data_IF_429604855998
#
_entry.id   IF_429604855998
#
_cell.length_a   1.000
_cell.length_b   1.000
_cell.length_c   1.000
_cell.angle_alpha   90.00
_cell.angle_beta   90.00
_cell.angle_gamma   90.00
#
_symmetry.space_group_name_H-M   'P 1'
#
loop_
_entity.id
_entity.type
_entity.pdbx_description
1 polymer ?
#
# COMPACT_ATOMS: atom_id res chain seq x y z
N UNK A 1 -49.57 9.85 -26.49
CA UNK A 1 -49.53 8.18 -26.23
C UNK A 1 -48.09 8.50 -25.08
N UNK A 2 -48.60 7.68 -23.76
CA UNK A 2 -47.48 7.35 -23.09
C UNK A 2 -46.41 6.87 -23.66
N UNK A 3 -44.99 6.92 -23.26
CA UNK A 3 -43.69 6.68 -23.77
C UNK A 3 -43.69 4.97 -23.08
N UNK A 4 -43.71 3.65 -23.96
CA UNK A 4 -43.41 2.40 -23.07
C UNK A 4 -41.82 2.66 -23.04
N UNK A 5 -41.24 3.17 -23.14
CA UNK A 5 -39.58 3.17 -22.96
C UNK A 5 -39.03 3.09 -21.09
N UNK A 6 -38.34 2.62 -20.99
CA UNK A 6 -37.96 2.41 -19.70
C UNK A 6 -36.91 3.38 -19.55
N UNK A 7 -36.96 4.07 -18.79
CA UNK A 7 -35.96 5.37 -18.16
C UNK A 7 -35.35 4.95 -17.07
N UNK A 8 -34.06 4.83 -17.50
CA UNK A 8 -32.93 4.53 -16.37
C UNK A 8 -32.21 6.00 -15.60
N UNK A 9 -32.49 6.33 -14.16
CA UNK A 9 -32.13 7.06 -13.36
C UNK A 9 -31.22 6.49 -12.82
N UNK A 10 -30.05 7.42 -12.15
CA UNK A 10 -28.96 7.73 -11.39
C UNK A 10 -29.23 7.44 -9.85
N UNK A 11 -28.23 7.12 -9.48
CA UNK A 11 -29.08 7.23 -7.70
C UNK A 11 -29.32 9.21 -7.41
N UNK A 12 -29.06 9.74 -8.08
CA UNK A 12 -29.49 11.32 -8.58
C UNK A 12 -30.38 11.82 -8.51
N UNK A 13 -31.25 10.56 -9.42
CA UNK A 13 -32.54 11.31 -10.15
C UNK A 13 -32.18 11.56 -11.45
N UNK A 14 -30.77 11.87 -12.23
CA UNK A 14 -30.33 12.04 -13.23
C UNK A 14 -31.19 11.03 -14.11
N UNK A 15 -31.13 11.53 -15.32
CA UNK A 15 -31.75 10.38 -16.97
C UNK A 15 -30.40 9.48 -17.22
N UNK A 16 -29.92 8.40 -17.34
CA UNK A 16 -28.82 8.18 -17.52
C UNK A 16 -29.16 7.52 -19.35
N UNK A 17 -30.28 6.73 -19.58
CA UNK A 17 -30.60 6.86 -20.57
C UNK A 17 -31.78 5.99 -20.93
N UNK A 18 -32.77 6.02 -21.86
CA UNK A 18 -33.98 5.78 -22.13
C UNK A 18 -34.05 4.35 -23.24
N UNK A 19 -34.80 3.11 -22.85
CA UNK A 19 -34.57 2.09 -23.79
C UNK A 19 -35.83 1.76 -24.20
N UNK A 20 -36.13 1.87 -25.75
CA UNK A 20 -37.40 1.34 -26.17
C UNK A 20 -37.26 0.10 -25.69
N UNK A 21 -38.63 -0.54 -26.34
CA UNK A 21 -39.26 -1.87 -26.45
C UNK A 21 -38.07 -2.46 -27.44
N UNK A 22 -38.31 -3.80 -26.91
CA UNK A 22 -37.32 -5.05 -27.70
C UNK A 22 -35.34 -4.47 -28.07
N UNK A 23 -35.51 -3.27 -27.20
CA UNK A 23 -34.02 -2.87 -27.14
C UNK A 23 -33.08 -3.15 -26.15
N UNK A 24 -31.76 -2.84 -26.33
CA UNK A 24 -30.79 -2.60 -25.26
C UNK A 24 -30.12 -1.50 -25.19
N UNK A 25 -28.87 -1.18 -24.15
CA UNK A 25 -28.10 -0.37 -24.54
C UNK A 25 -26.86 -0.95 -25.01
N UNK A 26 -26.51 -2.16 -25.10
CA UNK A 26 -25.30 -3.20 -25.68
C UNK A 26 -24.18 -2.51 -24.77
N UNK A 27 -22.85 -2.59 -25.12
CA UNK A 27 -21.93 -2.29 -24.83
C UNK A 27 -21.74 -0.33 -24.70
N UNK A 28 -22.54 0.58 -24.54
CA UNK A 28 -22.51 1.87 -24.36
C UNK A 28 -22.60 2.23 -22.52
N UNK A 29 -23.03 1.20 -21.76
CA UNK A 29 -22.67 1.35 -20.55
C UNK A 29 -21.50 0.25 -19.87
N UNK A 30 -21.81 0.34 -18.31
CA UNK A 30 -20.69 -0.95 -17.82
C UNK A 30 -21.66 -2.34 -17.81
N UNK A 31 -23.23 -2.14 -17.65
CA UNK A 31 -24.32 -3.01 -18.13
C UNK A 31 -25.18 -2.98 -19.06
N UNK A 32 -25.60 -4.15 -19.22
CA UNK A 32 -26.43 -3.93 -20.66
C UNK A 32 -27.86 -3.82 -19.82
N UNK A 33 -28.43 -2.55 -20.15
CA UNK A 33 -29.93 -2.53 -19.72
C UNK A 33 -30.67 -3.27 -20.98
N UNK A 34 -31.67 -3.69 -20.59
CA UNK A 34 -32.64 -3.79 -21.48
C UNK A 34 -33.84 -3.63 -21.75
N UNK A 35 -34.81 -3.20 -22.38
CA UNK A 35 -36.22 -2.46 -22.71
C UNK A 35 -36.96 -3.59 -22.61
N UNK A 36 -38.62 -3.28 -22.05
CA UNK A 36 -39.23 -4.50 -22.69
C UNK A 36 -39.30 -5.28 -23.77
N UNK A 37 -39.71 -6.86 -22.98
CA UNK A 37 -39.88 -7.87 -24.51
C UNK A 37 -38.37 -8.00 -25.44
N UNK A 38 -37.46 -7.59 -24.80
CA UNK A 38 -36.39 -7.92 -25.38
C UNK A 38 -35.73 -9.59 -24.88
N UNK A 39 -35.37 -10.24 -26.13
CA UNK A 39 -34.71 -11.64 -26.16
C UNK A 39 -33.75 -11.94 -25.03
N UNK A 40 -33.52 -12.90 -24.61
CA UNK A 40 -32.67 -13.19 -23.47
C UNK A 40 -32.16 -12.35 -22.49
N UNK A 41 -33.16 -12.03 -21.98
CA UNK A 41 -33.88 -10.91 -21.08
C UNK A 41 -32.79 -11.33 -19.82
N UNK A 42 -33.47 -12.92 -19.20
CA UNK A 42 -32.61 -13.59 -18.00
C UNK A 42 -31.24 -13.61 -18.37
N UNK A 43 -30.66 -13.80 -19.54
CA UNK A 43 -28.91 -14.38 -19.82
C UNK A 43 -28.43 -12.52 -19.15
N UNK A 44 -29.07 -11.65 -19.64
CA UNK A 44 -27.93 -10.13 -19.83
C UNK A 44 -28.58 -9.83 -18.29
N UNK A 45 -29.59 -10.07 -17.36
CA UNK A 45 -29.43 -9.73 -16.17
C UNK A 45 -28.57 -10.82 -15.46
N UNK A 46 -28.40 -12.15 -15.57
CA UNK A 46 -27.80 -12.53 -14.76
C UNK A 46 -26.24 -12.57 -14.66
N UNK A 47 -25.71 -12.27 -16.18
CA UNK A 47 -24.42 -11.34 -16.38
C UNK A 47 -24.07 -10.31 -15.60
N UNK A 48 -25.30 -9.66 -15.86
CA UNK A 48 -24.89 -8.03 -15.03
C UNK A 48 -24.85 -8.29 -13.47
N UNK A 49 -25.48 -8.81 -12.79
CA UNK A 49 -25.18 -9.01 -11.09
C UNK A 49 -23.60 -10.12 -11.56
N UNK A 50 -23.32 -10.92 -12.35
CA UNK A 50 -22.30 -11.54 -11.81
C UNK A 50 -21.17 -10.70 -11.80
N UNK A 51 -21.53 -9.70 -13.13
CA UNK A 51 -19.97 -8.61 -13.12
C UNK A 51 -20.09 -7.85 -12.03
N UNK A 52 -21.44 -7.61 -11.01
CA UNK A 52 -21.19 -6.24 -9.62
C UNK A 52 -20.55 -7.86 -8.78
N UNK A 53 -20.79 -8.95 -8.72
CA UNK A 53 -20.47 -9.39 -8.00
C UNK A 53 -18.73 -9.30 -7.73
N UNK A 54 -18.11 -9.93 -9.06
CA UNK A 54 -16.83 -10.06 -9.06
C UNK A 54 -15.94 -8.11 -9.28
N UNK A 55 -16.58 -7.10 -8.85
CA UNK A 55 -16.73 -5.76 -9.50
C UNK A 55 -15.60 -5.93 -10.76
N UNK A 56 -16.66 -5.98 -12.06
CA UNK A 56 -15.82 -6.09 -13.46
C UNK A 56 -14.68 -6.96 -13.52
N UNK A 57 -14.20 -7.98 -12.99
CA UNK A 57 -12.85 -8.12 -12.89
C UNK A 57 -12.55 -8.75 -14.49
N UNK A 58 -11.43 -7.89 -14.66
CA UNK A 58 -10.77 -7.85 -16.19
C UNK A 58 -9.35 -7.18 -15.87
N UNK A 59 -7.94 -8.06 -16.53
CA UNK A 59 -7.15 -7.48 -17.11
C UNK A 59 -7.22 -6.30 -17.16
N UNK A 60 -7.78 -5.64 -18.28
CA UNK A 60 -8.31 -4.69 -18.80
C UNK A 60 -8.89 -3.80 -18.36
N UNK A 61 -9.28 -2.66 -18.42
CA UNK A 61 -9.87 -1.66 -17.26
C UNK A 61 -11.25 -1.39 -18.17
N UNK A 62 -11.99 -0.93 -17.91
CA UNK A 62 -13.63 -1.27 -18.80
C UNK A 62 -13.75 0.00 -19.40
N UNK A 63 -14.28 -0.06 -20.66
CA UNK A 63 -14.66 0.42 -22.07
C UNK A 63 -15.63 1.84 -21.73
N UNK A 64 -16.00 1.56 -20.53
CA UNK A 64 -17.54 2.85 -20.66
C UNK A 64 -17.74 2.76 -19.09
N UNK A 65 -16.68 3.52 -18.62
CA UNK A 65 -17.24 3.47 -17.03
C UNK A 65 -17.98 4.45 -16.72
N UNK A 66 -18.53 3.99 -15.34
CA UNK A 66 -19.06 5.17 -14.61
C UNK A 66 -18.81 5.87 -13.27
N UNK A 67 -19.06 7.09 -13.02
CA UNK A 67 -18.04 7.70 -11.96
C UNK A 67 -18.63 6.62 -10.81
N UNK A 68 -17.28 6.28 -9.78
CA UNK A 68 -17.96 5.76 -8.50
C UNK A 68 -17.72 3.64 -8.85
N UNK A 69 -17.75 3.53 -9.99
CA UNK A 69 -17.98 2.57 -10.09
C UNK A 69 -16.23 1.78 -9.96
N UNK A 70 -16.70 0.71 -9.28
CA UNK A 70 -14.89 -0.45 -8.97
C UNK A 70 -14.70 -1.14 -10.11
N UNK A 71 -13.58 -1.87 -9.80
CA UNK A 71 -12.95 -2.76 -11.29
C UNK A 71 -11.84 -3.48 -10.12
N UNK A 72 -11.75 -4.73 -10.26
CA UNK A 72 -10.57 -5.53 -10.17
C UNK A 72 -10.03 -5.95 -11.33
N UNK A 73 -8.44 -5.03 -11.08
CA UNK A 73 -7.79 -5.87 -12.31
C UNK A 73 -6.86 -7.34 -11.91
N UNK A 74 -7.39 -8.53 -12.52
CA UNK A 74 -6.88 -9.97 -12.09
C UNK A 74 -5.39 -9.72 -12.66
N UNK A 75 -4.41 -9.09 -13.70
CA UNK A 75 -3.44 -9.32 -14.05
C UNK A 75 -2.68 -8.59 -12.95
N UNK A 76 -2.82 -7.85 -12.28
CA UNK A 76 -2.03 -6.93 -10.95
C UNK A 76 -2.28 -7.06 -9.93
N UNK A 77 -3.54 -8.04 -9.57
CA UNK A 77 -4.38 -8.11 -8.07
C UNK A 77 -5.25 -7.05 -7.65
N UNK A 78 -5.40 -5.89 -8.07
CA UNK A 78 -5.37 -4.82 -7.34
C UNK A 78 -7.02 -3.93 -7.74
N UNK A 79 -7.31 -3.26 -6.74
CA UNK A 79 -8.99 -2.68 -6.70
C UNK A 79 -8.42 -1.00 -7.52
N UNK A 80 -9.54 -1.06 -8.04
CA UNK A 80 -9.61 0.40 -9.10
C UNK A 80 -11.36 0.89 -8.66
N UNK A 81 -11.13 2.41 -8.46
CA UNK A 81 -12.25 2.99 -8.83
C UNK A 81 -12.38 4.40 -9.90
N UNK A 82 -13.37 4.53 -10.60
CA UNK A 82 -13.70 5.41 -11.51
C UNK A 82 -14.06 6.80 -10.97
N UNK A 83 -12.96 7.79 -10.96
CA UNK A 83 -13.28 9.16 -10.32
C UNK A 83 -13.85 10.22 -11.05
N UNK A 84 -14.21 9.62 -12.50
CA UNK A 84 -14.84 10.27 -13.38
C UNK A 84 -14.36 10.59 -14.39
N UNK A 85 -12.89 10.74 -14.10
CA UNK A 85 -12.05 10.79 -15.38
C UNK A 85 -10.65 9.98 -15.93
N UNK A 86 -10.76 8.81 -15.01
CA UNK A 86 -9.62 7.71 -14.99
C UNK A 86 -9.62 6.34 -13.49
N UNK A 87 -9.21 5.31 -13.80
CA UNK A 87 -9.77 4.28 -12.61
C UNK A 87 -8.07 4.74 -12.03
N UNK A 88 -8.91 4.61 -10.59
CA UNK A 88 -7.71 5.39 -9.31
C UNK A 88 -7.61 4.15 -8.42
N UNK A 89 -6.47 3.70 -8.29
CA UNK A 89 -6.39 2.05 -7.30
C UNK A 89 -7.00 2.46 -6.08
N UNK A 90 -7.98 1.99 -5.35
CA UNK A 90 -8.43 1.90 -4.18
C UNK A 90 -7.21 2.02 -3.17
N UNK A 91 -6.41 1.01 -3.27
CA UNK A 91 -4.67 1.10 -2.69
C UNK A 91 -4.54 1.69 -3.29
N UNK A 92 -3.81 2.92 -2.62
CA UNK A 92 -2.69 3.90 -3.19
C UNK A 92 -1.73 3.47 -2.31
N UNK A 93 -1.54 2.01 -1.65
CA UNK A 93 -0.31 1.57 -0.90
C UNK A 93 -0.81 -0.04 -1.06
N UNK A 94 -0.12 -0.59 -2.24
CA UNK A 94 0.24 -0.85 -2.61
C UNK A 94 1.77 -1.56 -2.51
N UNK A 95 2.20 -1.32 -0.61
CA UNK A 95 3.70 -2.37 -0.63
C UNK A 95 3.65 -3.54 -1.44
N UNK A 96 3.09 -3.07 -2.16
CA UNK A 96 3.90 -4.93 -3.07
C UNK A 96 5.08 -4.70 -3.59
N UNK A 97 5.72 -3.94 -3.38
CA UNK A 97 7.33 -3.89 -3.16
C UNK A 97 7.85 -3.37 -2.38
N UNK A 98 7.62 -3.66 -1.01
CA UNK A 98 8.41 -3.36 0.01
C UNK A 98 9.14 -4.80 0.18
N UNK A 99 10.33 -5.08 -0.20
CA UNK A 99 11.20 -5.66 0.27
C UNK A 99 11.89 -5.35 1.44
N UNK A 100 13.02 -6.37 1.78
CA UNK A 100 13.82 -5.75 2.83
C UNK A 100 15.29 -5.49 2.28
N UNK A 101 15.65 -4.51 2.41
CA UNK A 101 16.24 -3.50 1.57
C UNK A 101 17.70 -4.23 2.09
N UNK A 102 18.96 -4.10 0.69
CA UNK A 102 20.24 -5.04 1.25
C UNK A 102 21.04 -4.38 2.23
N UNK A 103 20.76 -5.20 3.87
CA UNK A 103 21.74 -3.97 4.93
C UNK A 103 23.12 -4.49 4.92
N UNK A 104 23.48 -3.55 5.20
CA UNK A 104 25.29 -3.70 5.53
C UNK A 104 25.45 -4.42 6.68
N UNK A 105 26.62 -4.56 6.46
CA UNK A 105 27.01 -5.40 7.91
C UNK A 105 26.91 -5.34 9.10
N UNK A 106 26.94 -3.93 8.90
CA UNK A 106 27.12 -3.15 10.21
C UNK A 106 25.91 -3.02 10.74
N UNK A 107 24.30 -3.42 10.51
CA UNK A 107 23.03 -3.52 10.69
C UNK A 107 22.75 -4.99 11.67
N UNK A 108 23.94 -5.57 11.38
CA UNK A 108 23.88 -7.20 12.34
C UNK A 108 24.76 -6.54 13.43
N UNK A 109 24.39 -7.52 14.82
CA UNK A 109 24.82 -7.27 16.19
C UNK A 109 25.32 -5.70 15.96
N UNK A 110 24.09 -4.88 16.08
CA UNK A 110 24.55 -3.45 16.67
C UNK A 110 24.40 -3.10 17.92
N UNK A 111 25.26 -2.45 18.76
CA UNK A 111 25.23 -2.43 20.27
C UNK A 111 24.46 -0.89 20.48
N UNK A 112 23.26 -1.15 20.80
CA UNK A 112 22.36 -0.26 21.51
C UNK A 112 22.92 0.42 22.86
N UNK A 113 23.98 0.25 23.32
CA UNK A 113 24.35 0.48 25.05
C UNK A 113 25.56 1.38 24.96
N UNK A 114 25.87 2.05 23.72
CA UNK A 114 26.87 3.13 23.64
C UNK A 114 26.13 3.93 22.35
N UNK A 115 26.51 5.08 22.81
CA UNK A 115 25.91 6.53 21.68
C UNK A 115 26.93 6.67 20.74
N UNK A 116 26.27 5.65 19.27
CA UNK A 116 26.98 5.95 18.28
C UNK A 116 25.96 6.14 16.94
N UNK A 117 26.45 6.46 16.07
CA UNK A 117 25.42 6.89 14.56
C UNK A 117 26.19 5.38 13.47
N UNK A 118 25.10 4.56 13.36
CA UNK A 118 25.98 3.55 12.63
C UNK A 118 24.81 3.41 10.60
N UNK A 119 25.96 3.68 9.90
CA UNK A 119 24.62 2.87 8.64
C UNK A 119 24.65 1.68 8.53
N UNK A 120 23.44 1.58 8.33
CA UNK A 120 22.56 0.26 8.55
C UNK A 120 22.48 -0.38 7.25
N UNK A 121 22.34 0.62 5.92
CA UNK A 121 21.98 0.06 4.75
C UNK A 121 22.82 1.42 3.78
N UNK A 122 23.68 1.31 2.67
CA UNK A 122 24.06 1.85 1.93
C UNK A 122 23.45 1.83 0.55
N UNK A 123 23.20 2.76 -0.35
CA UNK A 123 22.75 2.49 -1.66
C UNK A 123 23.63 2.63 -2.63
N UNK A 124 23.68 1.69 -3.38
CA UNK A 124 25.10 1.76 -4.45
C UNK A 124 24.10 1.57 -5.86
N UNK A 125 22.74 1.51 -5.75
CA UNK A 125 22.39 1.42 -6.86
C UNK A 125 21.54 2.53 -7.43
N UNK A 126 20.95 2.35 -8.39
CA UNK A 126 20.68 3.44 -9.23
C UNK A 126 19.17 4.04 -8.74
N UNK A 127 18.18 3.08 -8.61
CA UNK A 127 16.91 2.71 -7.68
C UNK A 127 16.85 3.58 -6.38
N UNK A 128 15.80 4.45 -6.23
CA UNK A 128 15.78 4.81 -4.75
C UNK A 128 14.65 4.38 -3.79
N UNK A 129 15.14 4.51 -2.77
CA UNK A 129 14.80 3.14 -1.50
C UNK A 129 13.56 4.65 -0.49
N UNK A 130 12.74 3.41 -0.51
CA UNK A 130 11.57 4.33 0.54
C UNK A 130 11.05 3.65 1.54
N UNK A 131 11.95 4.14 2.72
CA UNK A 131 11.50 3.19 4.54
C UNK A 131 10.01 2.73 4.65
N UNK A 132 9.44 2.06 4.71
CA UNK A 132 8.12 2.51 5.27
C UNK A 132 7.95 1.21 6.95
N UNK A 133 9.09 0.58 6.77
CA UNK A 133 9.10 0.35 8.49
C UNK A 133 10.94 -0.32 8.87
N UNK A 134 10.97 -0.46 10.26
CA UNK A 134 12.43 -1.13 10.50
C UNK A 134 11.91 -1.81 11.78
N UNK A 135 12.68 -2.97 11.74
CA UNK A 135 12.76 -3.71 12.69
C UNK A 135 13.77 -3.99 13.58
N UNK A 136 13.87 -4.26 14.68
CA UNK A 136 15.17 -4.40 15.48
C UNK A 136 14.78 -6.11 16.14
N UNK A 137 15.67 -7.00 15.85
CA UNK A 137 15.23 -8.42 16.35
C UNK A 137 16.89 -8.27 17.59
N UNK A 138 16.49 -8.57 18.81
CA UNK A 138 17.31 -9.11 19.44
C UNK A 138 18.64 -10.00 19.12
N UNK A 139 19.85 -9.53 19.16
CA UNK A 139 21.14 -10.55 18.65
C UNK A 139 21.74 -10.86 20.23
N UNK A 140 21.26 -12.57 20.87
CA UNK A 140 21.04 -13.21 22.28
C UNK A 140 20.25 -12.35 23.05
N UNK A 141 20.60 -12.70 23.98
CA UNK A 141 19.58 -12.69 25.30
C UNK A 141 19.95 -10.82 26.06
N UNK A 142 18.96 -10.23 25.92
CA UNK A 142 19.28 -8.65 26.34
C UNK A 142 19.66 -8.80 27.59
N UNK A 143 20.35 -8.17 28.20
CA UNK A 143 20.24 -8.13 29.74
C UNK A 143 20.61 -6.51 30.50
N UNK A 144 20.42 -5.68 29.31
CA UNK A 144 20.07 -4.25 29.70
C UNK A 144 18.56 -3.68 30.57
N UNK A 145 19.09 -3.18 31.24
CA UNK A 145 17.62 -2.58 32.14
C UNK A 145 16.79 -1.20 32.20
N UNK A 146 17.22 -1.11 30.95
CA UNK A 146 16.69 0.67 30.80
C UNK A 146 16.98 -0.02 29.03
N UNK A 147 16.11 1.04 28.51
CA UNK A 147 15.83 0.85 26.70
C UNK A 147 16.78 2.03 26.81
N UNK A 148 17.02 1.59 25.10
CA UNK A 148 17.68 2.65 24.33
C UNK A 148 16.30 3.37 23.34
N UNK A 149 16.95 4.88 23.44
CA UNK A 149 16.27 5.40 22.10
C UNK A 149 17.00 6.03 21.02
N UNK A 150 16.23 5.91 20.04
CA UNK A 150 16.94 5.98 18.78
C UNK A 150 16.06 6.76 17.99
N UNK A 151 16.92 7.10 16.76
CA UNK A 151 16.69 8.37 15.15
C UNK A 151 17.16 7.11 14.07
N UNK A 152 15.83 6.96 12.80
CA UNK A 152 16.51 6.80 11.88
C UNK A 152 16.55 8.11 11.10
N UNK A 153 18.08 8.13 10.28
CA UNK A 153 17.85 9.17 9.45
C UNK A 153 18.39 8.59 8.43
N UNK A 154 18.28 9.44 7.12
CA UNK A 154 19.33 9.43 5.77
C UNK A 154 20.25 10.80 5.88
N UNK A 155 21.02 10.75 5.84
CA UNK A 155 22.35 11.44 5.48
C UNK A 155 21.91 12.36 7.55
N UNK A 156 23.40 12.71 7.96
CA UNK A 156 23.56 13.40 8.89
C UNK A 156 22.90 14.33 9.46
N UNK A 157 21.74 14.65 8.99
CA UNK A 157 20.84 16.18 8.97
C UNK A 157 19.45 15.79 8.77
N UNK A 158 18.73 14.70 8.73
CA UNK A 158 17.46 14.59 8.76
C UNK A 158 17.12 13.27 8.76
N UNK A 159 15.82 13.00 10.10
CA UNK A 159 15.26 12.12 10.36
C UNK A 159 13.98 11.29 9.91
N UNK A 160 14.55 10.36 9.36
CA UNK A 160 13.30 9.43 8.67
C UNK A 160 12.10 9.10 9.75
N UNK A 161 12.75 8.86 11.11
CA UNK A 161 11.73 8.51 12.44
C UNK A 161 12.70 9.23 13.95
N UNK A 162 11.96 9.52 14.73
CA UNK A 162 12.45 10.27 15.75
C UNK A 162 11.75 9.51 17.00
N UNK A 163 12.95 9.55 17.93
CA UNK A 163 12.92 9.14 19.16
C UNK A 163 12.00 7.67 19.55
N UNK A 164 12.38 6.60 18.93
CA UNK A 164 11.79 5.37 19.04
C UNK A 164 12.65 4.76 20.09
N UNK A 165 11.79 3.94 21.03
CA UNK A 165 12.27 3.08 21.94
C UNK A 165 12.33 2.33 21.69
N UNK A 166 13.47 1.19 22.09
CA UNK A 166 13.72 -0.43 21.39
C UNK A 166 14.44 -0.68 22.99
N UNK A 167 13.63 -1.97 23.43
CA UNK A 167 13.67 -2.16 25.09
C UNK A 167 13.07 -3.15 25.52
N UNK A 168 13.24 -3.66 26.87
CA UNK A 168 12.97 -5.09 27.06
C UNK A 168 11.49 -5.54 27.02
N UNK A 169 10.88 -5.69 26.13
CA UNK A 169 9.65 -7.11 25.97
C UNK A 169 9.66 -8.02 25.69
N UNK A 170 10.24 -8.96 26.91
CA UNK A 170 10.58 -10.10 27.21
C UNK A 170 11.80 -11.11 26.68
N UNK A 171 12.83 -10.30 26.46
CA UNK A 171 14.10 -10.65 26.43
C UNK A 171 14.05 -11.53 24.56
N UNK A 172 13.18 -11.54 24.36
CA UNK A 172 13.41 -12.52 22.88
C UNK A 172 12.45 -11.63 21.48
N UNK A 173 11.69 -10.86 21.86
CA UNK A 173 10.88 -10.14 21.07
C UNK A 173 11.62 -9.13 20.55
N UNK A 174 10.65 -9.20 19.15
CA UNK A 174 11.69 -8.16 18.24
C UNK A 174 10.43 -6.78 18.32
N UNK A 175 11.17 -5.72 18.20
CA UNK A 175 10.58 -4.40 18.23
C UNK A 175 10.25 -3.98 16.77
N UNK A 176 9.13 -3.50 16.13
CA UNK A 176 9.07 -3.21 15.09
C UNK A 176 8.15 -1.49 15.28
N UNK A 177 8.78 -0.60 14.09
CA UNK A 177 7.84 0.44 13.64
C UNK A 177 7.41 0.85 12.48
N UNK A 178 6.05 1.08 12.22
CA UNK A 178 6.31 1.40 11.19
C UNK A 178 6.39 2.83 10.77
N UNK A 179 6.85 3.17 9.73
CA UNK A 179 6.71 4.73 9.04
C UNK A 179 6.09 5.10 8.03
N UNK A 180 4.88 6.21 8.88
CA UNK A 180 3.71 6.43 8.25
C UNK A 180 4.50 8.01 7.14
N UNK A 181 3.86 7.97 6.33
CA UNK A 181 4.28 9.09 5.47
C UNK A 181 5.34 8.90 4.40
N UNK A 182 5.61 9.50 3.76
CA UNK A 182 6.61 9.08 2.22
C UNK A 182 7.80 10.10 2.42
N UNK A 183 8.29 10.87 3.93
CA UNK A 183 8.41 11.67 4.22
C UNK A 183 9.97 11.69 3.61
N UNK A 184 10.91 10.81 3.65
CA UNK A 184 11.99 10.72 2.81
C UNK A 184 12.65 9.00 2.00
N UNK A 185 13.53 9.62 1.34
CA UNK A 185 13.49 8.57 0.28
C UNK A 185 15.57 8.60 0.32
N UNK A 186 16.05 7.10 0.58
CA UNK A 186 17.24 7.05 0.56
C UNK A 186 17.81 6.98 -1.38
N UNK A 187 18.21 8.42 -1.81
CA UNK A 187 19.06 8.57 -2.91
C UNK A 187 20.36 7.26 -3.44
N UNK A 188 20.69 7.75 -4.50
CA UNK A 188 22.03 7.09 -4.85
C UNK A 188 22.98 7.63 -4.34
N UNK A 189 24.16 6.58 -3.51
CA UNK A 189 24.83 6.83 -2.67
C UNK A 189 24.96 7.62 -1.12
N UNK A 190 23.52 7.69 -0.75
CA UNK A 190 22.99 7.78 0.34
C UNK A 190 22.89 6.86 0.80
N UNK A 191 22.48 6.89 2.88
CA UNK A 191 23.03 6.04 3.32
C UNK A 191 21.72 6.39 4.62
N UNK A 192 21.23 5.10 4.90
CA UNK A 192 20.49 5.28 6.11
C UNK A 192 20.77 4.51 7.36
N UNK A 193 20.89 5.21 8.46
CA UNK A 193 21.63 5.27 9.72
C UNK A 193 20.54 5.14 10.90
N UNK A 194 21.38 4.28 12.65
CA UNK A 194 20.78 4.12 13.12
C UNK A 194 21.43 5.00 13.82
N UNK A 195 20.98 6.07 14.71
CA UNK A 195 21.61 6.47 15.72
C UNK A 195 21.21 7.08 17.25
N UNK A 196 21.88 5.82 18.48
CA UNK A 196 21.63 5.78 19.60
C UNK A 196 21.61 6.64 20.36
N UNK A 197 20.24 8.04 20.97
CA UNK A 197 20.88 9.00 20.85
C UNK A 197 20.64 9.13 22.42
N UNK A 198 20.12 8.11 22.97
CA UNK A 198 20.15 7.95 25.04
C UNK A 198 20.07 6.01 24.64
N UNK A 199 21.64 5.85 25.43
CA UNK A 199 21.86 4.29 24.93
C UNK A 199 20.96 3.99 26.19
N UNK A 200 21.25 2.63 26.10
CA UNK A 200 20.31 1.21 27.04
C UNK A 200 21.76 0.93 28.30
N UNK A 201 21.39 0.77 29.17
CA UNK A 201 22.41 0.70 30.40
C UNK A 201 21.75 -0.35 31.40
N UNK A 202 22.61 -0.72 31.97
CA UNK A 202 22.35 -2.00 33.47
C UNK A 202 22.74 -3.53 32.16
N UNK A 203 23.22 -3.47 31.26
CA UNK A 203 23.67 -4.74 30.52
C UNK A 203 23.74 -4.99 29.03
N UNK A 204 23.71 -5.84 28.30
CA UNK A 204 24.49 -5.90 26.87
C UNK A 204 22.55 -5.66 26.26
N UNK A 205 22.63 -5.02 25.18
CA UNK A 205 21.35 -4.87 24.35
C UNK A 205 22.34 -5.03 22.60
N UNK A 206 22.42 -5.73 22.23
CA UNK A 206 22.53 -5.83 20.89
C UNK A 206 21.32 -6.32 20.12
N UNK A 207 20.84 -5.82 18.80
CA UNK A 207 19.95 -6.12 17.91
C UNK A 207 20.68 -6.15 16.21
N UNK A 208 19.93 -7.19 15.50
CA UNK A 208 20.10 -6.95 13.99
C UNK A 208 18.94 -6.02 13.61
N UNK A 209 19.38 -5.50 12.88
CA UNK A 209 18.47 -4.38 12.04
C UNK A 209 17.95 -4.58 10.87
N UNK A 210 16.62 -4.32 10.55
CA UNK A 210 16.06 -4.68 9.05
C UNK A 210 14.94 -3.45 8.83
N UNK A 211 15.37 -2.98 7.61
CA UNK A 211 14.95 -2.43 6.71
C UNK A 211 13.87 -2.53 6.05
N UNK A 212 12.20 -2.33 5.60
CA UNK A 212 11.40 -2.64 4.71
C UNK A 212 10.70 -1.62 4.26
N UNK A 213 10.75 -1.61 2.86
CA UNK A 213 10.05 -0.09 2.14
C UNK A 213 10.10 -0.88 0.72
N UNK A 214 9.73 -0.08 -0.17
CA UNK A 214 9.28 0.16 -1.75
C UNK A 214 10.57 0.55 -1.88
N UNK A 215 11.11 0.11 -3.46
CA UNK A 215 12.09 0.35 -4.45
C UNK A 215 11.54 0.82 -5.91
N UNK A 216 12.10 1.91 -6.52
CA UNK A 216 11.92 2.70 -7.51
C UNK A 216 13.01 3.40 -8.00
#
# INVERSE_FOLDING_TARGET
MASNDYVINDSKGNIVTTIPPGGSTGSTLPLVFVGRGTTNYGEIIWEAFYKLLENFTNGSQPSSPVKGMLWYNDATDTMFYYDGNSFVPLSSLSSSSAGLFPMDSAATNLDLTAATTTAVFTNSSSATYYPTGVMFIPNGTPTATTAANLNLKVAVSEDVLETVSVGISNATSHAYFAIQGTTKSVATGEALFVEVTTPATGGSLNVDVLVYGARR
#
